data_IF_439897523243
#
_entry.id   IF_439897523243
#
_cell.length_a   1.000
_cell.length_b   1.000
_cell.length_c   1.000
_cell.angle_alpha   90.00
_cell.angle_beta   90.00
_cell.angle_gamma   90.00
#
_symmetry.space_group_name_H-M   'P 1'
#
loop_
_entity.id
_entity.type
_entity.pdbx_description
1 polymer ?
#
# COMPACT_ATOMS: atom_id res chain seq x y z
N UNK A 1 -11.12 31.87 31.59
CA UNK A 1 -10.40 30.42 31.10
C UNK A 1 -8.97 31.15 31.06
N UNK A 2 -8.29 30.56 31.99
CA UNK A 2 -6.78 30.41 32.40
C UNK A 2 -6.14 30.18 32.31
N UNK A 3 -4.73 30.64 32.12
CA UNK A 3 -3.15 30.28 31.24
C UNK A 3 -3.05 29.15 31.56
N UNK A 4 -3.32 28.52 33.44
CA UNK A 4 -3.10 27.96 33.90
C UNK A 4 -3.58 26.26 32.94
N UNK A 5 -5.11 26.92 32.61
CA UNK A 5 -6.16 25.49 31.87
C UNK A 5 -5.51 25.24 30.41
N UNK A 6 -4.62 26.45 30.12
CA UNK A 6 -3.99 25.95 28.40
C UNK A 6 -2.93 24.90 28.88
N UNK A 7 -1.71 25.46 29.85
CA UNK A 7 -0.77 24.46 30.05
C UNK A 7 -1.10 23.44 30.56
N UNK A 8 -1.95 23.13 31.11
CA UNK A 8 -2.53 21.77 31.57
C UNK A 8 -3.03 21.04 30.29
N UNK A 9 -4.02 21.70 29.65
CA UNK A 9 -3.88 21.07 28.17
C UNK A 9 -2.88 20.69 27.47
N UNK A 10 -1.78 21.35 27.13
CA UNK A 10 -0.97 21.65 26.40
C UNK A 10 0.07 19.67 27.02
N UNK A 11 0.24 20.24 28.08
CA UNK A 11 1.07 18.85 28.93
C UNK A 11 0.34 17.32 28.60
N UNK A 12 -0.96 17.44 28.60
CA UNK A 12 -1.88 16.42 28.22
C UNK A 12 -1.54 15.69 27.24
N UNK A 13 -1.47 16.41 26.05
CA UNK A 13 -0.94 16.56 24.51
C UNK A 13 0.48 15.96 24.45
N UNK A 14 1.18 16.77 25.46
CA UNK A 14 2.50 15.87 25.16
C UNK A 14 2.91 15.21 25.80
N UNK A 15 2.56 14.24 26.81
CA UNK A 15 2.41 13.39 27.48
C UNK A 15 1.71 12.14 26.80
N UNK A 16 0.76 12.31 25.95
CA UNK A 16 -0.12 11.69 25.00
C UNK A 16 1.28 11.07 23.91
N UNK A 17 1.78 11.95 23.60
CA UNK A 17 2.57 11.54 22.71
C UNK A 17 4.52 11.44 22.59
N UNK A 18 4.55 11.50 23.86
CA UNK A 18 5.62 10.59 24.43
C UNK A 18 5.15 9.15 24.44
N UNK A 19 4.19 8.67 25.36
CA UNK A 19 3.50 7.76 25.41
C UNK A 19 3.77 6.73 24.34
N UNK A 20 3.22 7.46 23.25
CA UNK A 20 3.24 6.75 21.83
C UNK A 20 4.52 6.49 21.37
N UNK A 21 5.36 5.18 21.45
CA UNK A 21 6.20 5.06 21.22
C UNK A 21 7.20 4.85 19.76
N UNK A 22 7.84 5.10 19.24
CA UNK A 22 8.59 5.51 17.75
C UNK A 22 8.24 4.16 17.26
N UNK A 23 8.12 3.13 17.52
CA UNK A 23 7.39 1.86 16.98
C UNK A 23 6.56 1.51 16.15
N UNK A 24 5.42 1.90 16.67
CA UNK A 24 4.17 2.23 15.80
C UNK A 24 4.28 3.00 14.33
N UNK A 25 5.18 3.81 14.05
CA UNK A 25 5.33 4.63 12.51
C UNK A 25 5.98 3.50 11.94
N UNK A 26 6.85 2.64 12.52
CA UNK A 26 7.42 1.67 11.48
C UNK A 26 6.57 0.77 11.12
N UNK A 27 5.46 0.22 12.52
CA UNK A 27 4.68 -1.04 11.69
C UNK A 27 3.89 -0.35 10.88
N UNK A 28 2.90 0.88 10.85
CA UNK A 28 2.12 1.59 9.92
C UNK A 28 2.64 2.20 8.39
N UNK A 29 4.30 2.45 8.65
CA UNK A 29 4.68 2.64 7.33
C UNK A 29 4.81 1.38 6.68
N UNK A 30 5.42 0.25 7.42
CA UNK A 30 5.58 -0.81 6.94
C UNK A 30 4.15 -1.58 6.31
N UNK A 31 3.04 -1.52 7.18
CA UNK A 31 1.98 -2.05 6.47
C UNK A 31 1.61 -1.26 5.09
N UNK A 32 1.06 0.20 4.94
CA UNK A 32 0.96 1.12 3.72
C UNK A 32 1.80 0.80 3.03
N UNK A 33 3.03 0.36 2.59
CA UNK A 33 3.78 0.21 2.19
C UNK A 33 3.17 -0.67 0.44
N UNK A 34 2.24 -0.31 0.16
CA UNK A 34 1.63 -0.52 -1.09
C UNK A 34 2.82 -0.54 -2.11
N UNK A 35 2.92 -1.35 -3.01
CA UNK A 35 3.97 -1.14 -3.96
C UNK A 35 3.77 -0.27 -4.73
N UNK A 36 4.98 1.13 -5.51
CA UNK A 36 4.94 1.82 -5.77
C UNK A 36 4.16 0.96 -7.23
N UNK A 37 4.34 0.36 -8.04
CA UNK A 37 3.71 -0.21 -8.78
C UNK A 37 2.46 -0.42 -8.55
N UNK A 38 1.53 -0.93 -7.03
CA UNK A 38 0.44 -0.50 -7.11
C UNK A 38 -0.44 0.69 -7.61
N UNK A 39 0.40 1.54 -6.73
CA UNK A 39 0.17 3.30 -6.63
C UNK A 39 0.10 3.86 -8.20
N UNK A 40 1.06 3.17 -8.76
CA UNK A 40 1.20 3.70 -10.24
C UNK A 40 0.47 2.95 -11.38
N UNK A 41 0.77 1.96 -11.50
CA UNK A 41 -0.20 0.87 -12.86
C UNK A 41 -1.29 0.03 -12.22
N UNK A 42 -1.40 0.19 -10.99
CA UNK A 42 -2.85 -0.22 -10.33
C UNK A 42 -3.49 -1.71 -10.87
N UNK A 43 -4.59 -2.23 -11.72
CA UNK A 43 -4.87 -3.00 -12.93
C UNK A 43 -4.08 -3.54 -14.22
N UNK A 44 -2.97 -2.22 -14.40
CA UNK A 44 -2.18 -3.00 -15.73
C UNK A 44 -1.46 -4.07 -16.27
N UNK A 45 -0.52 -4.32 -14.57
CA UNK A 45 -0.04 -5.44 -15.00
C UNK A 45 -0.58 -6.47 -15.34
N UNK A 46 -1.72 -6.94 -14.62
CA UNK A 46 -2.80 -7.88 -14.48
C UNK A 46 -3.63 -8.33 -15.97
N UNK A 47 -4.09 -6.75 -16.55
CA UNK A 47 -4.40 -6.83 -17.76
C UNK A 47 -3.09 -7.12 -18.99
N UNK A 48 -2.04 -6.93 -18.70
CA UNK A 48 -1.07 -7.63 -19.45
C UNK A 48 -0.70 -8.92 -19.84
N UNK A 49 -0.62 -9.27 -18.43
CA UNK A 49 -0.91 -10.97 -18.09
C UNK A 49 -1.79 -11.52 -18.98
N UNK A 50 -3.06 -10.90 -18.56
CA UNK A 50 -4.44 -11.94 -19.21
C UNK A 50 -4.15 -11.88 -21.13
N UNK A 51 -3.88 -10.69 -21.42
CA UNK A 51 -3.83 -9.99 -22.84
C UNK A 51 -2.38 -11.39 -23.78
N UNK A 52 -1.14 -10.95 -22.90
CA UNK A 52 -0.21 -12.00 -23.09
C UNK A 52 -0.24 -13.73 -23.04
N UNK A 53 -1.39 -14.16 -22.47
CA UNK A 53 -1.62 -15.18 -22.48
C UNK A 53 -2.94 -15.62 -23.18
N UNK A 54 -3.75 -15.01 -23.79
CA UNK A 54 -4.64 -14.81 -24.97
C UNK A 54 -3.94 -14.86 -26.22
N UNK A 55 -2.87 -14.02 -26.57
CA UNK A 55 -1.78 -14.54 -27.62
C UNK A 55 -0.99 -15.55 -27.49
N UNK A 56 -0.89 -15.94 -26.57
CA UNK A 56 0.17 -17.13 -26.56
C UNK A 56 -0.92 -18.49 -26.99
N UNK A 57 -1.81 -18.43 -26.36
CA UNK A 57 -2.93 -19.35 -26.27
C UNK A 57 -3.00 -19.62 -27.36
N UNK A 58 -3.84 -18.46 -28.47
CA UNK A 58 -3.72 -18.54 -29.96
C UNK A 58 -2.58 -19.34 -30.71
N UNK A 59 -1.48 -18.85 -30.63
CA UNK A 59 -0.33 -19.57 -31.20
C UNK A 59 -0.20 -20.57 -30.96
N UNK A 60 -0.48 -21.36 -29.30
CA UNK A 60 -0.45 -22.60 -29.17
C UNK A 60 -1.45 -23.43 -29.83
N UNK A 61 -2.77 -22.88 -30.02
CA UNK A 61 -4.04 -23.63 -30.81
C UNK A 61 -3.50 -24.17 -32.38
N UNK A 62 -2.78 -23.18 -32.77
CA UNK A 62 -2.04 -23.50 -34.38
C UNK A 62 -0.98 -24.76 -34.29
N UNK A 63 -0.78 -25.06 -32.75
CA UNK A 63 0.23 -26.12 -33.45
C UNK A 63 -0.61 -27.13 -33.19
N UNK A 64 -1.13 -27.81 -32.23
CA UNK A 64 -1.96 -29.14 -32.20
C UNK A 64 -2.87 -28.85 -33.52
N UNK A 65 -2.80 -28.83 -34.38
CA UNK A 65 -4.11 -29.14 -35.50
C UNK A 65 -3.22 -29.92 -36.88
N UNK A 66 -1.85 -29.75 -36.27
CA UNK A 66 -1.09 -30.46 -37.62
C UNK A 66 -0.49 -32.00 -36.84
N UNK A 67 -1.39 -32.90 -36.50
CA UNK A 67 -0.52 -34.61 -36.00
C UNK A 67 -1.92 -35.65 -36.66
#
# INVERSE_FOLDING_TARGET
>A
MSFRDWFTYLLERMVWFMETPRTERKAIKKSNREAWSTRWFGMIPFSMKMYVDKQKSRLQRGRFTEK
#
